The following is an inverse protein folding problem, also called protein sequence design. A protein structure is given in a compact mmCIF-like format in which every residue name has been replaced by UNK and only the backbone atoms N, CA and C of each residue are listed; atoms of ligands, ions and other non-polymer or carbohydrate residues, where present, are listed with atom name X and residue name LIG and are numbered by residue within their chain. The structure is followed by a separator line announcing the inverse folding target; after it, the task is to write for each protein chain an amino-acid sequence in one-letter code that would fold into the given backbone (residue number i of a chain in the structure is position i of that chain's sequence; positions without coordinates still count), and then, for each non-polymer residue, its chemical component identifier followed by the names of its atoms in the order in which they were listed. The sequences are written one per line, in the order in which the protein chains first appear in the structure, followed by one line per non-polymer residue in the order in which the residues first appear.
data_IF_421588457552
#
_entry.id   IF_421588457552
#
_cell.length_a   1.000
_cell.length_b   1.000
_cell.length_c   1.000
_cell.angle_alpha   90.00
_cell.angle_beta   90.00
_cell.angle_gamma   90.00
#
_symmetry.space_group_name_H-M   'P 1'
#
loop_
_entity.id
_entity.type
_entity.pdbx_description
1 polymer ?
#
# COMPACT_ATOMS: atom_id res chain seq x y z
N UNK A 1 1.91 -21.01 19.87
CA UNK A 1 1.41 -20.36 19.11
C UNK A 1 0.01 -20.34 18.85
N UNK A 2 -1.11 -19.91 18.86
CA UNK A 2 -2.75 -20.00 19.20
C UNK A 2 -2.89 -19.91 17.41
N UNK A 3 -3.68 -20.82 17.07
CA UNK A 3 -4.20 -20.96 15.69
C UNK A 3 -4.23 -19.97 14.84
N UNK A 4 -5.14 -18.86 15.14
CA UNK A 4 -5.19 -17.81 15.16
C UNK A 4 -4.29 -16.64 14.78
N UNK A 5 -3.11 -17.10 15.52
CA UNK A 5 -1.96 -16.48 15.42
C UNK A 5 -1.40 -16.21 13.83
N UNK A 6 -1.20 -17.64 13.75
CA UNK A 6 -0.74 -18.25 12.66
C UNK A 6 -1.17 -17.95 11.27
N UNK A 7 -2.43 -18.10 11.40
CA UNK A 7 -3.63 -17.66 10.20
C UNK A 7 -3.51 -16.47 9.95
N UNK A 8 -3.88 -15.42 10.96
CA UNK A 8 -3.32 -14.34 10.74
C UNK A 8 -1.75 -13.80 9.99
N UNK A 9 -0.67 -14.16 10.62
CA UNK A 9 0.63 -13.79 10.08
C UNK A 9 0.61 -14.84 8.61
N UNK A 10 -0.20 -15.86 8.47
CA UNK A 10 0.09 -16.04 6.61
C UNK A 10 -0.82 -15.58 5.73
N UNK A 11 -1.98 -15.16 6.23
CA UNK A 11 -2.90 -14.39 5.45
C UNK A 11 -2.49 -13.28 5.29
N UNK A 12 -2.21 -12.07 6.44
CA UNK A 12 -1.30 -11.10 6.36
C UNK A 12 -0.58 -11.01 5.28
N UNK A 13 0.66 -11.81 5.26
CA UNK A 13 1.63 -12.14 4.39
C UNK A 13 1.32 -11.72 2.93
N UNK A 14 0.50 -12.77 2.88
CA UNK A 14 0.03 -12.82 1.19
C UNK A 14 -0.58 -12.02 0.86
N UNK A 15 -1.39 -11.61 1.76
CA UNK A 15 -2.16 -9.80 1.14
C UNK A 15 -1.60 -8.35 0.51
N UNK A 16 -0.33 -8.54 1.77
CA UNK A 16 0.68 -7.66 1.45
C UNK A 16 1.04 -7.76 0.10
N UNK A 17 2.00 -9.09 -0.12
CA UNK A 17 1.99 -9.26 -1.64
C UNK A 17 1.59 -9.31 -2.85
N UNK A 18 -0.22 -9.58 -2.20
CA UNK A 18 -0.85 -9.61 -3.23
C UNK A 18 -1.09 -7.84 -3.51
N UNK A 19 -1.10 -6.97 -2.40
CA UNK A 19 -1.73 -5.78 -2.40
C UNK A 19 -0.75 -5.12 -3.01
N UNK A 20 0.34 -5.06 -2.49
CA UNK A 20 1.54 -4.14 -3.09
C UNK A 20 1.38 -4.66 -4.84
N UNK A 21 1.08 -5.31 -4.89
CA UNK A 21 1.10 -6.11 -6.88
C UNK A 21 0.63 -5.40 -7.32
N UNK A 22 -0.81 -5.55 -6.95
CA UNK A 22 -1.91 -4.79 -7.22
C UNK A 22 -1.60 -3.02 -7.49
N UNK A 23 -1.19 -2.64 -6.31
CA UNK A 23 -0.52 -0.86 -6.43
C UNK A 23 0.47 -0.52 -7.63
N UNK A 24 1.57 -1.47 -7.82
CA UNK A 24 2.08 -1.60 -8.92
C UNK A 24 1.86 -1.55 -10.09
N UNK A 25 0.62 -2.32 -10.34
CA UNK A 25 -0.38 -2.85 -11.68
C UNK A 25 -0.82 -1.55 -12.35
N UNK A 26 -1.40 -1.36 -10.88
CA UNK A 26 -2.30 0.39 -11.06
C UNK A 26 -1.17 1.12 -11.47
N UNK A 27 0.20 1.65 -11.36
CA UNK A 27 1.05 2.66 -11.54
C UNK A 27 1.38 2.02 -13.82
N UNK A 28 1.52 0.63 -13.52
CA UNK A 28 1.25 0.05 -15.33
C UNK A 28 0.44 0.50 -15.93
N UNK A 29 -0.99 0.33 -15.48
CA UNK A 29 -2.15 0.77 -16.27
C UNK A 29 -2.02 1.98 -16.50
N UNK A 30 -2.10 3.43 -14.99
CA UNK A 30 -1.68 4.44 -15.24
C UNK A 30 -0.79 4.86 -16.90
N UNK A 31 0.13 4.11 -16.73
CA UNK A 31 1.27 4.24 -17.98
C UNK A 31 0.41 3.83 -19.71
N UNK A 32 0.04 2.62 -19.26
CA UNK A 32 0.00 2.23 -20.27
C UNK A 32 -1.38 3.28 -20.93
N UNK A 33 -2.18 3.69 -20.58
CA UNK A 33 -3.39 4.71 -21.33
C UNK A 33 -2.83 6.39 -21.12
N UNK A 34 -1.58 6.26 -21.00
CA UNK A 34 -0.76 7.51 -21.73
C UNK A 34 0.01 7.06 -22.32
N UNK A 35 0.64 5.94 -22.91
CA UNK A 35 1.32 5.31 -24.23
C UNK A 35 2.98 5.54 -23.46
N UNK A 36 2.90 5.43 -22.33
CA UNK A 36 4.53 5.55 -21.32
C UNK A 36 4.70 4.14 -21.35
N UNK A 37 5.41 3.21 -22.03
CA UNK A 37 5.97 2.17 -21.40
C UNK A 37 6.59 2.31 -20.27
N UNK A 38 6.24 0.83 -19.33
CA UNK A 38 6.74 0.62 -18.13
C UNK A 38 6.71 -0.44 -17.81
N UNK A 39 7.85 -1.21 -16.97
CA UNK A 39 7.89 -2.82 -16.28
C UNK A 39 7.21 -2.55 -14.92
N UNK A 40 6.36 -3.24 -14.66
CA UNK A 40 5.82 -2.84 -12.87
C UNK A 40 5.85 -4.37 -12.49
N UNK A 41 6.30 -4.68 -11.07
CA UNK A 41 6.39 -5.67 -10.28
C UNK A 41 6.02 -6.07 -8.81
N UNK A 42 6.47 -6.50 -8.07
CA UNK A 42 6.18 -6.62 -6.40
C UNK A 42 6.14 -4.95 -5.93
N UNK A 43 7.40 -4.38 -6.02
CA UNK A 43 8.19 -3.75 -5.69
C UNK A 43 8.58 -2.07 -6.31
N UNK A 44 8.52 -2.28 -7.53
CA UNK A 44 8.88 -1.40 -8.17
C UNK A 44 8.36 -1.12 -9.78
N UNK A 45 8.52 0.11 -10.09
CA UNK A 45 8.19 0.68 -11.62
C UNK A 45 9.84 1.10 -12.40
N UNK A 46 9.86 0.32 -13.22
CA UNK A 46 10.84 0.49 -14.25
C UNK A 46 10.82 0.91 -16.06
N UNK A 47 11.91 0.63 -15.85
CA UNK A 47 12.30 0.84 -17.63
C UNK A 47 11.37 -1.07 -18.04
N UNK A 48 10.95 -0.80 -19.14
CA UNK A 48 10.63 -2.03 -19.67
C UNK A 48 11.77 -2.41 -20.21
N UNK A 49 13.18 -2.21 -20.83
CA UNK A 49 14.31 -2.65 -21.35
C UNK A 49 15.20 -2.84 -20.42
N UNK A 50 15.21 -2.68 -19.09
CA UNK A 50 16.04 -2.71 -18.03
C UNK A 50 15.44 -4.09 -16.77
N UNK A 51 16.54 -4.87 -16.39
CA UNK A 51 16.02 -5.75 -15.19
C UNK A 51 16.38 -5.04 -13.81
N UNK A 52 15.47 -5.61 -12.90
CA UNK A 52 15.52 -4.55 -11.41
C UNK A 52 16.55 -4.10 -11.14
N UNK A 53 17.68 -4.84 -10.68
CA UNK A 53 19.50 -4.45 -10.46
C UNK A 53 20.29 -3.75 -11.37
N UNK A 54 19.55 -3.27 -12.75
CA UNK A 54 20.25 -2.26 -13.35
C UNK A 54 20.53 -0.89 -13.14
N UNK A 55 21.15 -0.36 -13.50
CA UNK A 55 21.67 1.40 -13.12
C UNK A 55 20.52 1.83 -13.92
N UNK A 56 19.78 3.03 -13.54
CA UNK A 56 18.86 3.72 -13.49
C UNK A 56 17.42 2.60 -13.76
N UNK A 57 17.15 1.02 -13.56
CA UNK A 57 16.06 0.42 -13.89
C UNK A 57 14.83 1.54 -13.26
N UNK A 58 14.42 2.26 -12.44
CA UNK A 58 13.92 2.81 -11.80
C UNK A 58 13.72 4.28 -13.00
N UNK A 59 12.43 4.21 -13.91
CA UNK A 59 12.15 4.93 -14.44
C UNK A 59 11.48 6.86 -13.33
N UNK A 60 12.63 7.53 -13.37
CA UNK A 60 12.45 8.15 -12.86
C UNK A 60 11.41 9.62 -13.32
N UNK A 61 10.78 8.89 -14.35
CA UNK A 61 10.15 9.84 -15.32
C UNK A 61 8.97 9.69 -15.62
N UNK A 62 7.80 8.66 -14.61
CA UNK A 62 6.85 8.03 -15.11
C UNK A 62 6.13 8.82 -13.56
N UNK A 63 5.46 10.12 -13.56
CA UNK A 63 4.91 10.95 -12.51
C UNK A 63 3.31 10.95 -13.23
N UNK A 64 2.25 11.22 -12.60
CA UNK A 64 1.00 10.78 -13.07
C UNK A 64 0.23 11.63 -12.47
N UNK A 65 -1.00 12.98 -12.79
CA UNK A 65 -1.82 13.60 -11.61
C UNK A 65 -2.52 12.97 -11.39
N UNK A 66 -3.06 11.33 -11.94
CA UNK A 66 -4.35 10.62 -11.41
C UNK A 66 -3.49 9.31 -11.40
N UNK A 67 -2.62 8.82 -10.65
CA UNK A 67 -1.99 7.85 -10.44
C UNK A 67 -2.66 6.94 -9.95
N UNK A 68 -2.92 5.78 -10.60
CA UNK A 68 -4.25 4.30 -10.21
C UNK A 68 -3.59 3.66 -8.97
N UNK A 69 -1.98 3.46 -8.82
CA UNK A 69 -1.75 2.97 -7.73
C UNK A 69 -2.22 3.47 -6.20
N UNK A 70 -2.13 4.62 -6.27
CA UNK A 70 -2.49 5.08 -4.46
C UNK A 70 -3.97 5.12 -4.65
N UNK A 71 -4.70 4.93 -5.80
CA UNK A 71 -5.86 5.07 -5.69
C UNK A 71 -6.74 3.50 -5.66
N UNK A 72 -6.31 2.73 -6.25
CA UNK A 72 -6.60 1.62 -6.39
C UNK A 72 -6.51 1.36 -4.73
N UNK A 73 -5.23 1.00 -4.05
CA UNK A 73 -5.02 0.92 -2.94
C UNK A 73 -6.12 1.47 -1.74
N UNK A 74 -6.71 2.54 -1.89
CA UNK A 74 -7.43 3.79 -1.50
C UNK A 74 -9.28 2.93 -1.48
N UNK A 75 -9.11 2.68 -3.09
CA UNK A 75 -10.43 1.96 -2.98
C UNK A 75 -10.79 0.46 -2.28
N UNK A 76 -9.58 -0.48 -2.47
CA UNK A 76 -9.58 -1.75 -1.57
C UNK A 76 -9.42 -1.46 0.15
N UNK A 77 -9.18 -0.67 0.16
CA UNK A 77 -8.84 0.07 1.68
C UNK A 77 -10.05 0.34 2.32
N UNK A 78 -11.40 0.79 1.72
CA UNK A 78 -12.70 0.98 1.68
C UNK A 78 -13.80 -0.20 1.23
N UNK A 79 -13.57 -0.46 0.44
CA UNK A 79 -14.48 -1.62 -0.04
C UNK A 79 -14.08 -2.73 1.22
N UNK A 80 -12.78 -3.39 1.57
CA UNK A 80 -12.72 -4.67 2.01
C UNK A 80 -13.01 -4.29 3.56
N UNK A 81 -12.87 -2.79 4.12
CA UNK A 81 -13.54 -2.62 5.26
C UNK A 81 -14.95 -2.53 5.29
N UNK A 82 -15.53 -1.91 4.27
CA UNK A 82 -16.82 -2.28 4.60
C UNK A 82 -17.56 -3.64 4.21
N UNK A 83 -16.93 -4.48 3.57
CA UNK A 83 -16.77 -6.31 2.89
C UNK A 83 -16.71 -6.70 4.65
N UNK A 84 -16.25 -6.25 5.56
CA UNK A 84 -15.53 -6.66 7.17
C UNK A 84 -16.65 -6.40 7.55
N UNK A 85 -17.58 -5.38 7.65
CA UNK A 85 -18.81 -5.55 8.78
C UNK A 85 -19.59 -6.99 8.03
N UNK A 86 -20.32 -7.23 6.77
CA UNK A 86 -20.93 -7.87 5.74
C UNK A 86 -20.78 -9.72 6.80
N UNK A 87 -19.24 -9.66 6.79
CA UNK A 87 -19.04 -11.32 7.08
C UNK A 87 -18.99 -11.48 8.47
N UNK A 88 -19.68 -12.67 9.11
CA UNK A 88 -19.56 -13.18 10.28
C UNK A 88 -18.48 -14.47 9.88
N UNK A 89 -18.20 -15.01 9.20
CA UNK A 89 -17.31 -16.55 9.40
C UNK A 89 -15.99 -16.40 9.70
N UNK A 90 -15.52 -16.94 10.28
CA UNK A 90 -14.04 -16.75 10.72
C UNK A 90 -13.09 -16.79 9.63
N UNK A 91 -12.82 -17.85 8.55
CA UNK A 91 -11.65 -17.32 7.73
C UNK A 91 -12.07 -16.15 6.90
N UNK A 92 -13.38 -16.31 6.37
CA UNK A 92 -13.85 -14.73 5.31
C UNK A 92 -13.10 -13.40 6.44
N UNK A 93 -13.50 -13.02 7.76
CA UNK A 93 -12.94 -12.41 8.53
C UNK A 93 -11.94 -12.21 8.16
N UNK A 94 -10.83 -12.92 8.35
CA UNK A 94 -9.39 -13.25 8.18
C UNK A 94 -9.07 -12.32 6.89
N UNK A 95 -9.31 -13.31 6.02
CA UNK A 95 -8.56 -12.76 4.98
C UNK A 95 -9.79 -11.10 4.36
N UNK A 96 -10.86 -10.79 4.56
CA UNK A 96 -11.05 -9.67 4.19
C UNK A 96 -10.69 -8.51 5.05
N UNK A 97 -10.38 -8.72 6.72
CA UNK A 97 -9.81 -8.03 7.76
C UNK A 97 -8.35 -7.48 7.27
N UNK A 98 -7.52 -8.69 7.00
CA UNK A 98 -6.13 -8.59 6.42
C UNK A 98 -6.18 -8.18 5.22
N UNK A 99 -6.82 -8.13 4.11
CA UNK A 99 -6.84 -6.50 2.81
C UNK A 99 -6.93 -5.32 3.58
N UNK A 100 -8.09 -5.54 4.18
CA UNK A 100 -8.40 -4.12 4.70
C UNK A 100 -7.50 -3.53 5.49
N UNK A 101 -6.70 -4.09 6.56
CA UNK A 101 -6.07 -3.63 7.23
C UNK A 101 -4.54 -3.34 6.61
N UNK A 102 -4.35 -4.17 5.45
CA UNK A 102 -2.49 -4.28 4.65
C UNK A 102 -2.77 -2.63 3.72
N UNK A 103 -4.04 -2.84 2.94
CA UNK A 103 -4.41 -1.37 2.32
C UNK A 103 -4.40 -0.29 2.99
N UNK A 104 -4.96 -0.26 4.13
CA UNK A 104 -4.66 1.33 5.28
C UNK A 104 -3.82 1.17 5.76
N UNK A 105 -2.47 0.01 6.03
CA UNK A 105 -1.35 0.50 6.02
C UNK A 105 -0.27 0.70 5.05
N UNK A 106 -0.45 -0.02 4.29
CA UNK A 106 0.34 0.51 2.84
C UNK A 106 0.46 1.89 2.11
N UNK A 107 -0.41 2.44 3.03
CA UNK A 107 -0.54 3.79 2.39
C UNK A 107 -0.14 4.83 3.50
N UNK A 108 -0.69 4.20 4.78
CA UNK A 108 -0.86 5.57 5.85
C UNK A 108 1.07 5.15 6.25
N UNK A 109 1.56 4.37 5.91
CA UNK A 109 3.06 4.18 6.49
C UNK A 109 4.27 5.12 5.24
N UNK A 110 4.23 5.20 4.33
CA UNK A 110 4.94 5.92 3.44
C UNK A 110 4.53 7.07 3.93
N UNK A 111 2.81 7.97 4.14
CA UNK A 111 3.22 9.24 4.57
C UNK A 111 3.50 9.48 5.94
N UNK A 112 3.03 8.35 6.87
CA UNK A 112 3.88 9.24 8.30
C UNK A 112 5.32 9.10 7.89
N UNK A 113 6.12 8.60 7.36
CA UNK A 113 7.82 8.46 6.49
C UNK A 113 8.22 9.52 6.01
N UNK A 114 7.57 10.25 5.63
CA UNK A 114 7.46 10.97 4.12
C UNK A 114 6.98 12.46 5.03
N UNK A 115 6.14 12.42 6.11
CA UNK A 115 5.83 14.01 6.85
C UNK A 115 7.07 13.75 7.96
N UNK A 116 7.34 12.81 8.75
CA UNK A 116 8.65 12.41 9.55
C UNK A 116 9.95 13.17 8.85
N UNK A 117 10.07 12.70 7.70
CA UNK A 117 11.37 13.23 7.33
C UNK A 117 11.27 15.01 6.66
N UNK A 118 10.03 15.59 6.69
CA UNK A 118 9.84 17.07 6.72
C UNK A 118 9.76 17.43 7.99
N UNK A 119 9.56 16.87 9.20
CA UNK A 119 9.96 17.35 10.42
C UNK A 119 11.92 17.25 11.01
N UNK A 120 12.25 16.28 10.05
CA UNK A 120 13.60 16.19 10.77
C UNK A 120 15.02 16.44 9.68
N UNK A 121 14.42 16.51 8.47
CA UNK A 121 15.43 17.06 7.56
C UNK A 121 14.85 18.18 6.93
N UNK A 122 13.86 18.90 6.36
CA UNK A 122 13.08 19.91 6.08
C UNK A 122 12.28 19.39 4.52
N UNK A 123 12.74 18.10 4.34
CA UNK A 123 11.89 17.46 2.95
C UNK A 123 11.39 16.57 3.33
N UNK A 124 10.50 16.92 2.42
CA UNK A 124 9.25 15.55 2.41
C UNK A 124 10.04 14.41 1.83
N UNK A 125 9.62 13.26 1.76
CA UNK A 125 9.96 12.19 0.77
C UNK A 125 9.25 12.19 0.03
N UNK A 126 9.95 11.49 -1.40
CA UNK A 126 8.99 11.42 -2.18
C UNK A 126 8.34 10.07 -2.49
N UNK A 127 7.37 10.29 -2.27
CA UNK A 127 5.88 9.70 -2.07
C UNK A 127 4.79 9.66 -3.55
N UNK A 128 4.30 8.36 -3.96
CA UNK A 128 3.24 8.49 -4.67
C UNK A 128 2.44 9.83 -4.63
N UNK A 129 1.73 9.69 -3.41
CA UNK A 129 0.80 10.94 -3.11
C UNK A 129 1.57 12.23 -2.99
N UNK A 130 2.91 12.38 -2.29
CA UNK A 130 3.35 13.06 -2.78
C UNK A 130 3.85 14.09 -4.21
N UNK A 131 3.92 13.11 -5.05
CA UNK A 131 4.30 13.03 -6.63
C UNK A 131 3.08 13.75 -7.13
N UNK A 132 2.08 12.88 -7.00
CA UNK A 132 0.51 13.41 -7.36
C UNK A 132 0.13 14.79 -6.75
N UNK A 133 0.35 15.27 -5.55
CA UNK A 133 0.02 16.62 -5.28
C UNK A 133 1.26 17.88 -5.87
N UNK A 134 2.18 17.50 -5.92
CA UNK A 134 3.23 18.50 -6.90
C UNK A 134 2.76 18.50 -8.01
N UNK A 135 2.44 17.64 -8.81
CA UNK A 135 1.75 17.71 -10.19
C UNK A 135 0.33 18.61 -10.41
N UNK A 136 -0.11 18.49 -8.96
CA UNK A 136 -1.67 19.66 -9.08
C UNK A 136 -1.47 20.70 -8.73
N UNK A 137 -0.14 20.63 -7.55
CA UNK A 137 0.06 22.11 -7.52
C UNK A 137 0.50 23.10 -9.26
N UNK A 138 1.24 22.06 -9.55
CA UNK A 138 2.42 22.89 -11.01
C UNK A 138 1.25 22.85 -12.08
N UNK A 139 0.16 22.23 -11.67
CA UNK A 139 -1.45 22.64 -12.93
C UNK A 139 -2.20 23.59 -12.61
N UNK A 140 -2.19 24.22 -11.27
CA UNK A 140 -3.35 24.71 -10.73
C UNK A 140 -2.22 26.10 -9.88
N UNK A 141 -1.17 26.35 -9.93
CA UNK A 141 -0.42 27.10 -9.38
C UNK A 141 -1.13 27.44 -7.26
N UNK A 142 -1.77 26.19 -7.17
CA UNK A 142 -2.08 26.10 -5.63
C UNK A 142 -2.05 25.93 -4.89
N UNK A 143 -0.65 26.62 -3.87
CA UNK A 143 0.05 25.71 -2.63
C UNK A 143 -0.45 24.49 -2.11
N UNK A 144 -1.54 25.11 -1.57
CA UNK A 144 -2.37 23.39 -0.51
C UNK A 144 -2.22 21.91 -1.61
N UNK A 145 -2.03 22.12 -2.59
CA UNK A 145 -2.34 21.21 -3.55
C UNK A 145 -1.60 20.08 -3.66
N UNK A 146 -0.24 20.36 -3.30
CA UNK A 146 0.50 19.74 -3.10
C UNK A 146 0.53 18.74 -1.89
N UNK A 147 -0.21 19.07 -0.84
CA UNK A 147 -0.27 17.92 0.41
C UNK A 147 -2.11 17.05 0.38
N UNK A 148 -2.52 17.75 -0.22
CA UNK A 148 -4.00 16.99 -0.11
C UNK A 148 -4.00 15.65 -0.52
N UNK A 149 -3.36 15.11 -1.56
CA UNK A 149 -3.40 13.54 -1.81
C UNK A 149 -2.78 13.35 -0.90
N UNK A 150 -1.70 13.19 -0.12
CA UNK A 150 -1.69 12.38 0.99
C UNK A 150 -2.41 13.05 2.11
N UNK A 151 -3.23 14.16 2.31
CA UNK A 151 -3.38 14.10 3.14
C UNK A 151 -5.34 13.23 3.49
N UNK A 152 -5.56 13.10 2.27
CA UNK A 152 -6.85 11.95 1.74
C UNK A 152 -6.35 10.80 2.83
N UNK A 153 -4.89 10.44 1.95
CA UNK A 153 -4.57 9.17 1.66
C UNK A 153 -4.41 8.85 3.33
N UNK A 154 -4.01 9.81 4.46
CA UNK A 154 -3.77 9.12 5.95
C UNK A 154 -5.22 9.78 6.08
N UNK A 155 -6.17 10.28 6.17
CA UNK A 155 -7.43 10.47 6.43
C UNK A 155 -8.15 9.32 6.12
N UNK A 156 -8.28 8.58 4.76
CA UNK A 156 -8.60 7.46 4.33
C UNK A 156 -8.11 6.16 5.53
N UNK A 157 -6.89 5.97 5.36
CA UNK A 157 -6.29 4.95 6.35
C UNK A 157 -6.39 5.06 7.87
N UNK A 158 -6.49 5.93 8.27
CA UNK A 158 -6.88 6.12 9.91
C UNK A 158 -8.27 5.72 9.94
N UNK A 159 -9.36 6.03 9.33
CA UNK A 159 -10.71 5.76 9.36
C UNK A 159 -10.68 4.29 9.13
N UNK A 160 -10.13 3.44 7.92
CA UNK A 160 -10.32 2.64 7.35
C UNK A 160 -9.44 1.41 8.43
N UNK A 161 -8.11 2.03 9.30
CA UNK A 161 -7.66 1.36 10.28
C UNK A 161 -8.22 1.38 11.59
N UNK A 162 -9.32 2.11 12.07
CA UNK A 162 -9.67 2.29 13.30
C UNK A 162 -10.57 1.05 12.70
N UNK A 163 -11.68 0.97 12.14
CA UNK A 163 -13.09 0.37 12.09
C UNK A 163 -12.54 -1.25 11.98
N UNK A 164 -11.18 -1.46 10.92
CA UNK A 164 -10.56 -2.58 10.58
C UNK A 164 -10.24 -3.32 12.23
N UNK A 165 -9.30 -2.66 13.01
CA UNK A 165 -8.83 -3.03 14.24
C UNK A 165 -10.41 -3.25 15.21
N UNK A 166 -11.14 -2.41 15.29
CA UNK A 166 -12.59 -2.24 15.85
C UNK A 166 -13.43 -3.36 15.34
N UNK A 167 -13.60 -4.09 14.03
CA UNK A 167 -14.41 -5.16 13.99
C UNK A 167 -13.72 -6.68 13.95
N UNK A 168 -12.35 -6.64 14.00
CA UNK A 168 -11.08 -7.66 14.33
C UNK A 168 -11.30 -8.12 15.41
N UNK A 169 -11.34 -6.67 16.62
CA UNK A 169 -11.24 -7.09 18.07
C UNK A 169 -12.67 -7.81 18.37
N UNK A 170 -13.52 -7.39 17.60
CA UNK A 170 -14.87 -8.02 17.93
C UNK A 170 -15.47 -9.13 17.25
N UNK A 171 -14.45 -9.79 16.16
CA UNK A 171 -15.31 -11.05 15.60
C UNK A 171 -14.01 -11.92 15.81
N UNK A 172 -12.70 -11.79 15.75
CA UNK A 172 -11.74 -12.57 16.44
C UNK A 172 -10.63 -11.83 17.72
N UNK A 173 -11.57 -12.04 18.92
CA UNK A 173 -10.70 -11.56 19.91
C UNK A 173 -9.81 -12.32 20.21
N UNK A 174 -9.31 -13.58 20.19
CA UNK A 174 -7.86 -14.50 20.61
C UNK A 174 -7.31 -13.62 19.36
N UNK A 175 -7.05 -12.93 18.70
CA UNK A 175 -5.95 -12.20 18.08
C UNK A 175 -5.42 -10.75 18.97
N UNK A 176 -6.47 -10.19 19.81
CA UNK A 176 -6.41 -9.29 20.34
C UNK A 176 -6.04 -9.52 22.27
N UNK A 177 -5.60 -10.85 22.78
CA UNK A 177 -5.79 -11.37 24.10
C UNK A 177 -4.55 -10.55 24.79
N UNK A 178 -3.88 -10.69 24.23
CA UNK A 178 -2.54 -9.53 24.45
C UNK A 178 -2.59 -8.80 24.20
N UNK A 179 -1.82 -7.51 24.73
CA UNK A 179 -2.10 -5.89 24.45
C UNK A 179 -1.08 -5.66 23.25
N UNK A 180 -0.30 -6.73 22.49
CA UNK A 180 0.81 -6.39 21.73
C UNK A 180 0.77 -7.44 20.46
N UNK A 181 0.42 -8.79 21.45
CA UNK A 181 0.98 -9.89 20.25
C UNK A 181 0.15 -9.67 18.51
N UNK A 182 -1.23 -8.76 18.68
CA UNK A 182 -1.45 -8.66 17.27
C UNK A 182 -0.48 -7.22 16.61
N UNK A 183 -0.40 -6.69 17.01
CA UNK A 183 0.99 -5.93 17.29
C UNK A 183 2.39 -6.30 16.08
N UNK A 184 2.40 -6.96 17.20
CA UNK A 184 3.97 -7.60 17.01
C UNK A 184 4.22 -9.10 15.54
N UNK A 185 3.13 -9.46 15.91
CA UNK A 185 3.17 -10.45 14.29
C UNK A 185 2.39 -9.71 13.32
N UNK A 186 1.77 -8.43 12.99
CA UNK A 186 1.32 -7.66 12.14
C UNK A 186 2.99 -7.18 11.63
N UNK A 187 3.94 -6.52 12.38
CA UNK A 187 4.66 -5.75 12.53
C UNK A 187 6.06 -7.06 11.65
N UNK A 188 5.93 -8.08 12.31
CA UNK A 188 6.70 -9.06 11.40
C UNK A 188 6.25 -9.82 10.63
N UNK A 189 4.98 -9.80 10.03
CA UNK A 189 4.74 -10.32 8.22
C UNK A 189 5.02 -9.18 7.45
N UNK A 190 4.89 -7.90 7.62
CA UNK A 190 5.43 -6.58 7.05
C UNK A 190 6.27 -6.63 6.82
N UNK A 191 7.52 -6.94 7.91
CA UNK A 191 8.91 -7.01 7.61
C UNK A 191 9.28 -8.24 6.75
N UNK A 192 8.84 -9.27 6.85
CA UNK A 192 9.03 -10.52 6.09
C UNK A 192 8.60 -10.24 4.88
N UNK A 193 7.96 -9.74 4.96
CA UNK A 193 7.22 -9.33 3.26
C UNK A 193 8.24 -8.80 2.50
N UNK A 194 9.04 -7.77 2.87
CA UNK A 194 10.27 -6.92 1.98
C UNK A 194 11.22 -7.68 1.39
N UNK A 195 11.64 -8.45 2.02
CA UNK A 195 12.30 -9.47 1.61
C UNK A 195 11.66 -10.39 -0.14
N UNK A 196 10.61 -11.11 0.38
CA UNK A 196 9.81 -11.82 -0.54
C UNK A 196 9.25 -11.18 -2.11
N UNK A 197 9.17 -9.68 -1.15
CA UNK A 197 8.33 -8.45 -2.35
C UNK A 197 9.56 -8.29 -3.40
N UNK A 198 11.09 -7.61 -3.15
CA UNK A 198 11.83 -7.73 -3.49
C UNK A 198 12.72 -8.62 -4.49
N UNK A 199 12.38 -10.05 -3.74
CA UNK A 199 12.95 -11.32 -4.96
C UNK A 199 11.63 -12.10 -6.18
N UNK A 200 10.41 -10.97 -5.67
CA UNK A 200 9.52 -11.76 -6.46
C UNK A 200 9.80 -10.69 -7.90
N UNK A 201 9.30 -9.02 -7.13
CA UNK A 201 9.97 -8.61 -8.08
C UNK A 201 11.34 -8.62 -8.90
N UNK A 202 11.68 -9.10 -8.88
CA UNK A 202 12.83 -9.75 -9.94
C UNK A 202 12.63 -11.11 -10.74
N UNK A 203 11.47 -12.19 -10.69
CA UNK A 203 11.08 -12.92 -10.67
C UNK A 203 9.42 -12.56 -11.85
N UNK A 204 8.98 -11.82 -11.08
CA UNK A 204 7.72 -11.71 -11.75
C UNK A 204 7.34 -9.73 -12.52
N UNK A 205 7.20 -9.58 -13.54
CA UNK A 205 7.05 -8.44 -14.44
C UNK A 205 5.79 -8.90 -15.24
N UNK A 206 5.48 -7.32 -15.40
CA UNK A 206 4.25 -6.87 -16.80
C UNK A 206 4.87 -5.72 -17.24
N UNK A 207 5.44 -6.08 -18.16
CA UNK A 207 5.81 -4.94 -19.43
C UNK A 207 4.22 -4.41 -20.42
N UNK A 208 4.16 -3.09 -20.06
CA UNK A 208 3.07 -2.10 -20.41
C UNK A 208 3.87 -1.89 -21.39
N UNK A 209 3.02 -1.84 -22.90
CA UNK A 209 3.88 -1.04 -24.02
C UNK A 209 2.86 -1.22 -25.25
#
# INVERSE_FOLDING_TARGET
MKKEFIQWFLILLLTILISTFLHEVGHGVSAYLKGVPVSTGFNKVGNIYKSPGDEDFRSHDFKDSWDLGPIITWILAIIFTIALFKVNNKLPVVIIGSFAFTNSLLRLLPMINSYFSLLTSGRLAIEDEISMGLLWYEMSGITIMKYIPSLISILVSLICLHYVIKNLRKKIPALFQDKWSFTLISLTALIIAIPILNFLDQHVRINWG
#
